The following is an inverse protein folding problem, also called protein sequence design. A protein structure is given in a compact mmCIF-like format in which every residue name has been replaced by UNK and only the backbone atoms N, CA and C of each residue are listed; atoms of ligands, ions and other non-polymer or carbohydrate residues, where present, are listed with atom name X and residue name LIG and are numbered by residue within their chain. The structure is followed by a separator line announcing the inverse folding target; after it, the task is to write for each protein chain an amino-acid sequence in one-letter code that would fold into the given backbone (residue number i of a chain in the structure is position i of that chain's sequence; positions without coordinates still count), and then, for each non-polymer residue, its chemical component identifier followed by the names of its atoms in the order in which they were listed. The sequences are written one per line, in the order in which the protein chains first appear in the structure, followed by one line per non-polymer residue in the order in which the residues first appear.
data_IF_045834942297
#
_entry.id   IF_045834942297
#
_cell.length_a   1.000
_cell.length_b   1.000
_cell.length_c   1.000
_cell.angle_alpha   90.00
_cell.angle_beta   90.00
_cell.angle_gamma   90.00
#
_symmetry.space_group_name_H-M   'P 1'
#
loop_
_entity.id
_entity.type
_entity.pdbx_description
1 polymer ?
#
# COMPACT_ATOMS: atom_id res chain seq x y z
N UNK A 1 -53.99 -16.28 -68.39
CA UNK A 1 -54.74 -15.12 -67.91
C UNK A 1 -53.69 -15.12 -66.40
N UNK A 2 -51.76 -14.16 -66.50
CA UNK A 2 -52.43 -13.06 -67.67
C UNK A 2 -50.57 -13.12 -67.02
N UNK A 3 -49.49 -13.05 -67.76
CA UNK A 3 -48.70 -12.33 -68.42
C UNK A 3 -46.99 -11.53 -67.73
N UNK A 4 -46.20 -11.54 -68.09
CA UNK A 4 -44.90 -11.17 -68.06
C UNK A 4 -44.85 -9.62 -67.84
N UNK A 5 -43.31 -9.14 -67.59
CA UNK A 5 -42.49 -8.78 -67.61
C UNK A 5 -41.47 -8.61 -66.45
N UNK A 6 -40.40 -8.30 -66.83
CA UNK A 6 -39.10 -7.80 -65.90
C UNK A 6 -39.23 -6.79 -66.11
N UNK A 7 -38.19 -5.67 -64.93
CA UNK A 7 -37.91 -4.37 -64.40
C UNK A 7 -36.97 -4.27 -63.38
N UNK A 8 -35.25 -4.59 -63.62
CA UNK A 8 -34.31 -3.31 -63.52
C UNK A 8 -34.39 -2.57 -61.72
N UNK A 9 -33.33 -2.48 -61.60
CA UNK A 9 -32.03 -1.52 -60.86
C UNK A 9 -33.09 -1.23 -59.66
N UNK A 10 -32.23 -0.55 -58.53
CA UNK A 10 -32.54 0.36 -57.71
C UNK A 10 -31.00 0.34 -56.79
N UNK A 11 -30.06 0.89 -56.62
CA UNK A 11 -28.65 1.13 -55.77
C UNK A 11 -29.59 2.16 -54.69
N UNK A 12 -29.31 1.69 -53.52
CA UNK A 12 -29.37 2.47 -52.04
C UNK A 12 -28.47 1.86 -51.13
N UNK A 13 -27.07 2.73 -51.06
CA UNK A 13 -26.10 2.52 -50.02
C UNK A 13 -26.30 3.62 -49.14
N UNK A 14 -27.11 3.51 -47.98
CA UNK A 14 -27.20 4.04 -47.13
C UNK A 14 -26.02 4.30 -45.97
N UNK A 15 -25.25 5.31 -46.71
CA UNK A 15 -23.81 5.42 -45.42
C UNK A 15 -25.19 6.55 -44.13
N UNK A 16 -24.99 5.74 -43.21
CA UNK A 16 -25.93 6.61 -41.92
C UNK A 16 -24.43 7.04 -41.02
N UNK A 17 -24.53 8.30 -41.54
CA UNK A 17 -23.33 8.93 -40.74
C UNK A 17 -22.81 8.37 -38.95
N UNK A 18 -22.44 7.50 -38.77
CA UNK A 18 -22.00 6.94 -37.29
C UNK A 18 -21.80 8.16 -36.85
N UNK A 19 -23.28 8.71 -35.86
CA UNK A 19 -23.18 9.90 -34.48
C UNK A 19 -21.47 8.74 -33.67
N UNK A 20 -20.35 9.74 -33.97
CA UNK A 20 -19.79 9.42 -32.79
C UNK A 20 -20.18 9.75 -31.14
N UNK A 21 -20.28 9.11 -30.68
CA UNK A 21 -20.51 9.33 -29.59
C UNK A 21 -19.26 9.39 -28.84
N UNK A 22 -19.16 10.69 -28.52
CA UNK A 22 -17.74 10.99 -28.24
C UNK A 22 -17.60 10.35 -27.33
N UNK A 23 -16.17 9.76 -26.99
CA UNK A 23 -15.83 8.65 -25.98
C UNK A 23 -15.79 9.75 -24.65
N UNK A 24 -15.88 9.58 -23.67
CA UNK A 24 -15.56 10.18 -22.37
C UNK A 24 -14.25 10.09 -22.68
N UNK A 25 -13.76 12.00 -22.00
CA UNK A 25 -12.16 12.19 -21.90
C UNK A 25 -12.05 11.35 -21.00
N UNK A 26 -11.23 10.40 -20.76
CA UNK A 26 -10.26 9.48 -20.07
C UNK A 26 -9.69 10.22 -18.70
N UNK A 27 -10.28 10.43 -17.90
CA UNK A 27 -10.02 11.56 -16.89
C UNK A 27 -8.47 10.20 -16.31
N UNK A 28 -7.33 11.30 -16.55
CA UNK A 28 -6.12 10.65 -16.10
C UNK A 28 -6.36 10.36 -14.37
N UNK A 29 -6.22 9.20 -14.13
CA UNK A 29 -5.71 8.29 -13.01
C UNK A 29 -4.97 8.71 -11.80
N UNK A 30 -5.79 8.96 -10.59
CA UNK A 30 -5.17 9.56 -9.40
C UNK A 30 -4.53 8.76 -8.17
N UNK A 31 -3.66 8.74 -8.36
CA UNK A 31 -3.00 7.92 -7.05
C UNK A 31 -2.41 8.91 -5.67
N UNK A 32 -3.48 8.64 -4.59
CA UNK A 32 -2.56 8.95 -3.64
C UNK A 32 -1.72 8.60 -2.73
N UNK A 33 -0.65 9.15 -2.38
CA UNK A 33 0.33 8.34 -1.14
C UNK A 33 0.19 8.95 -0.07
N UNK A 34 -0.25 8.19 0.87
CA UNK A 34 -0.18 8.48 2.55
C UNK A 34 1.21 8.36 3.49
N UNK A 35 2.17 8.36 3.13
CA UNK A 35 3.34 8.46 3.82
C UNK A 35 3.51 8.54 5.36
N UNK A 36 3.63 7.78 6.02
CA UNK A 36 4.03 7.70 7.61
C UNK A 36 5.42 8.24 8.12
N UNK A 37 6.25 8.49 6.81
CA UNK A 37 7.80 8.46 7.33
C UNK A 37 7.81 10.26 6.55
N UNK A 38 8.97 10.76 6.61
CA UNK A 38 9.26 11.81 6.34
C UNK A 38 9.75 12.01 5.04
N UNK A 39 9.68 13.05 4.20
CA UNK A 39 10.17 13.45 2.74
C UNK A 39 11.24 12.79 2.52
N UNK A 40 12.33 13.17 3.62
CA UNK A 40 13.71 12.90 3.57
C UNK A 40 13.96 11.10 3.74
N UNK A 41 12.92 10.43 4.35
CA UNK A 41 13.83 9.14 4.90
C UNK A 41 14.09 7.86 3.46
N UNK A 42 15.02 7.65 3.60
CA UNK A 42 16.09 6.99 2.62
C UNK A 42 15.19 5.70 2.13
N UNK A 43 13.96 4.97 3.37
CA UNK A 43 13.96 3.42 2.63
C UNK A 43 12.62 3.60 2.00
N UNK A 44 12.05 5.29 2.36
CA UNK A 44 10.87 6.08 1.85
C UNK A 44 11.36 6.24 0.44
N UNK A 45 12.41 7.07 0.65
CA UNK A 45 12.94 7.20 -1.29
C UNK A 45 13.28 5.95 -2.18
N UNK A 46 13.84 4.95 -1.66
CA UNK A 46 13.63 3.38 -2.29
C UNK A 46 12.83 2.92 -2.47
N UNK A 47 11.49 2.74 -1.89
CA UNK A 47 10.41 2.07 -2.08
C UNK A 47 9.81 3.06 -3.30
N UNK A 48 9.59 4.46 -3.13
CA UNK A 48 9.36 5.76 -4.13
C UNK A 48 9.80 5.16 -5.25
N UNK A 49 10.98 5.03 -5.25
CA UNK A 49 11.23 5.00 -6.74
C UNK A 49 11.15 3.71 -7.43
N UNK A 50 11.24 2.57 -6.81
CA UNK A 50 10.70 1.24 -7.24
C UNK A 50 9.67 0.94 -7.61
N UNK A 51 8.81 2.00 -6.73
CA UNK A 51 7.02 2.14 -6.80
C UNK A 51 7.06 2.37 -8.54
N UNK A 52 7.61 3.93 -8.80
CA UNK A 52 7.82 4.76 -9.94
C UNK A 52 8.07 4.13 -10.96
N UNK A 53 8.83 3.14 -11.04
CA UNK A 53 9.82 2.52 -11.86
C UNK A 53 8.99 1.69 -12.51
N UNK A 54 8.51 0.40 -11.22
CA UNK A 54 7.72 -0.55 -11.70
C UNK A 54 6.28 -0.04 -12.73
N UNK A 55 5.76 1.05 -12.40
CA UNK A 55 4.72 1.77 -12.89
C UNK A 55 5.14 1.80 -14.05
N UNK A 56 6.25 2.31 -14.28
CA UNK A 56 6.49 3.14 -15.92
C UNK A 56 6.70 2.08 -16.67
N UNK A 57 7.58 1.12 -16.05
CA UNK A 57 7.51 -0.22 -16.82
C UNK A 57 5.96 -1.30 -17.32
N UNK A 58 5.41 -0.86 -16.18
CA UNK A 58 3.95 -1.33 -17.25
C UNK A 58 3.38 -0.20 -17.65
N UNK A 59 3.27 1.32 -17.95
CA UNK A 59 3.03 2.04 -19.21
C UNK A 59 2.37 3.05 -18.06
N UNK A 60 2.21 3.25 -17.16
CA UNK A 60 1.85 4.18 -15.91
C UNK A 60 2.84 5.49 -15.74
N UNK A 61 2.86 6.48 -16.76
CA UNK A 61 4.20 7.54 -16.02
C UNK A 61 2.95 8.70 -15.68
N UNK A 62 3.51 8.67 -14.63
CA UNK A 62 3.18 9.87 -13.71
C UNK A 62 3.50 11.42 -14.43
N UNK A 63 2.48 12.42 -14.41
CA UNK A 63 2.45 13.42 -15.07
C UNK A 63 1.88 13.25 -16.61
N UNK A 64 1.73 11.75 -17.07
CA UNK A 64 1.41 11.51 -18.38
C UNK A 64 -0.15 10.84 -18.38
N UNK A 65 -0.03 9.38 -18.13
CA UNK A 65 -0.73 8.28 -17.71
C UNK A 65 -1.80 8.57 -16.10
N UNK A 66 -0.92 8.98 -15.76
CA UNK A 66 -1.65 8.78 -14.21
C UNK A 66 -0.59 10.03 -13.15
N UNK A 67 -1.41 10.85 -12.47
CA UNK A 67 -1.07 11.59 -11.41
C UNK A 67 -1.20 10.77 -9.93
N UNK A 68 -0.15 11.39 -9.16
CA UNK A 68 0.70 10.71 -8.10
C UNK A 68 0.53 12.37 -7.29
N UNK A 69 0.03 12.07 -6.02
CA UNK A 69 -0.62 12.80 -5.44
C UNK A 69 -0.24 12.36 -3.87
N UNK A 70 0.62 13.69 -2.86
CA UNK A 70 1.64 12.79 -2.01
C UNK A 70 1.10 13.31 -0.67
N UNK A 71 1.64 12.99 0.50
CA UNK A 71 1.14 13.45 2.16
C UNK A 71 1.82 12.84 2.77
N UNK A 72 2.25 13.55 3.17
CA UNK A 72 3.43 13.09 4.32
C UNK A 72 3.48 13.41 6.14
N UNK A 73 3.44 12.23 6.57
CA UNK A 73 2.72 12.72 8.30
C UNK A 73 4.28 13.07 8.98
N UNK A 74 5.43 12.99 8.44
CA UNK A 74 6.80 13.10 9.16
C UNK A 74 7.11 12.67 10.38
N UNK A 75 6.50 11.27 10.65
CA UNK A 75 6.60 10.71 11.55
C UNK A 75 5.54 10.63 12.93
N UNK A 76 4.42 11.33 12.13
CA UNK A 76 3.56 12.22 13.58
C UNK A 76 2.18 11.66 13.18
N UNK A 77 1.84 10.17 13.80
CA UNK A 77 0.49 9.72 13.74
C UNK A 77 -0.66 10.73 14.14
N UNK A 78 -0.63 11.70 14.85
CA UNK A 78 -1.84 12.35 14.92
C UNK A 78 -1.93 13.67 13.44
N UNK A 79 -0.80 13.66 12.66
CA UNK A 79 -1.29 14.21 11.17
C UNK A 79 -2.36 13.23 10.17
N UNK A 80 -2.13 12.18 10.55
CA UNK A 80 -2.72 10.67 9.58
C UNK A 80 -4.15 11.23 9.28
N UNK A 81 -4.73 11.57 10.41
CA UNK A 81 -6.24 11.75 10.00
C UNK A 81 -6.77 12.86 8.73
N UNK A 82 -5.73 14.10 8.53
CA UNK A 82 -6.19 15.66 8.25
C UNK A 82 -5.86 14.69 6.81
N UNK A 83 -4.56 14.38 6.48
CA UNK A 83 -4.15 14.08 5.46
C UNK A 83 -5.00 12.88 5.20
N UNK A 84 -5.46 12.39 5.33
CA UNK A 84 -6.18 11.00 4.58
C UNK A 84 -7.26 11.33 4.36
N UNK A 85 -8.21 12.20 5.01
CA UNK A 85 -9.20 13.12 4.41
C UNK A 85 -8.99 14.32 3.31
N UNK A 86 -8.12 14.93 3.47
CA UNK A 86 -7.17 15.65 2.11
C UNK A 86 -7.37 14.87 1.22
N UNK A 87 -6.55 13.40 1.09
CA UNK A 87 -6.13 12.74 0.09
C UNK A 87 -8.46 12.20 -0.41
N UNK A 88 -8.88 12.03 0.38
CA UNK A 88 -9.91 11.57 -0.26
C UNK A 88 -11.03 12.35 -0.62
N UNK A 89 -10.85 13.79 -0.29
CA UNK A 89 -11.28 15.14 -0.41
C UNK A 89 -10.97 15.09 -2.27
N UNK A 90 -9.87 15.06 -2.48
CA UNK A 90 -8.81 15.03 -3.55
C UNK A 90 -9.45 14.38 -4.79
N UNK A 91 -9.97 13.21 -4.34
CA UNK A 91 -11.18 12.54 -5.14
C UNK A 91 -9.97 11.57 -6.31
N UNK A 92 -8.93 10.91 -5.26
CA UNK A 92 -8.29 10.18 -5.52
C UNK A 92 -8.77 8.54 -6.23
N UNK A 93 -8.26 8.02 -6.96
CA UNK A 93 -8.95 6.93 -7.14
C UNK A 93 -8.65 5.98 -6.93
N UNK A 94 -7.25 6.00 -6.30
CA UNK A 94 -6.47 4.80 -5.28
C UNK A 94 -5.49 5.59 -4.32
N UNK A 95 -5.50 4.80 -2.98
CA UNK A 95 -4.76 5.55 -2.12
C UNK A 95 -4.01 4.04 -1.77
N UNK A 96 -2.65 4.78 -1.44
CA UNK A 96 -1.57 3.79 -1.20
C UNK A 96 -0.99 4.29 0.28
N UNK A 97 -1.11 3.34 1.04
CA UNK A 97 -0.67 4.04 2.85
C UNK A 97 0.33 3.19 2.82
N UNK A 98 1.07 3.86 3.81
CA UNK A 98 2.46 3.16 4.47
C UNK A 98 2.15 2.75 5.92
N UNK A 99 2.77 1.69 6.34
CA UNK A 99 2.04 0.86 7.83
C UNK A 99 1.45 1.47 8.35
N UNK A 100 0.98 0.63 9.43
CA UNK A 100 -0.80 0.54 9.69
C UNK A 100 -1.60 1.87 9.84
N UNK A 101 -0.55 2.45 10.58
CA UNK A 101 -1.19 3.65 10.92
C UNK A 101 -1.82 4.31 10.29
N UNK A 102 -0.91 4.77 8.72
CA UNK A 102 -1.70 5.37 7.73
C UNK A 102 -2.86 4.73 6.94
N UNK A 103 -2.77 3.25 6.65
CA UNK A 103 -3.77 2.57 6.37
C UNK A 103 -5.32 2.67 7.04
N UNK A 104 -5.13 2.45 8.41
CA UNK A 104 -6.31 2.85 9.40
C UNK A 104 -6.77 4.19 9.11
N UNK A 105 -6.03 5.04 9.49
CA UNK A 105 -6.04 6.91 8.87
C UNK A 105 -7.15 6.49 7.48
N UNK A 106 -6.50 6.20 6.61
CA UNK A 106 -6.89 6.13 5.06
C UNK A 106 -8.43 5.06 5.13
N UNK A 107 -8.59 3.89 5.84
CA UNK A 107 -9.65 3.58 6.14
C UNK A 107 -11.00 4.48 7.04
N UNK A 108 -10.26 5.20 8.02
CA UNK A 108 -11.31 5.83 8.55
C UNK A 108 -11.55 7.16 7.47
N UNK A 109 -10.92 7.56 6.98
CA UNK A 109 -10.97 8.37 5.45
C UNK A 109 -12.56 8.35 4.59
N UNK A 110 -12.26 6.71 4.28
CA UNK A 110 -13.20 6.57 3.08
C UNK A 110 -13.30 5.18 3.31
N UNK A 111 -14.62 4.50 3.27
CA UNK A 111 -15.34 3.36 2.75
C UNK A 111 -14.99 2.78 1.55
N UNK A 112 -14.86 3.82 0.56
CA UNK A 112 -15.26 3.53 -1.67
C UNK A 112 -13.72 3.52 -2.20
N UNK A 113 -12.82 4.44 -1.43
CA UNK A 113 -11.55 4.24 -2.64
C UNK A 113 -11.05 3.13 -2.02
N UNK A 114 -10.65 2.34 -2.85
CA UNK A 114 -9.30 1.13 -2.91
C UNK A 114 -8.49 1.80 -1.77
N UNK A 115 -7.83 0.90 -0.66
CA UNK A 115 -6.58 1.01 -0.31
C UNK A 115 -5.56 -0.08 -0.55
N UNK A 116 -4.13 0.51 -0.99
CA UNK A 116 -3.16 -0.64 -1.06
C UNK A 116 -2.18 -0.44 0.50
N UNK A 117 -1.99 -0.88 1.37
CA UNK A 117 -1.38 -0.97 2.31
C UNK A 117 -0.10 -1.30 2.12
N UNK A 118 1.05 -0.78 2.31
CA UNK A 118 2.59 -1.23 2.16
C UNK A 118 3.14 -1.31 3.18
N UNK A 119 4.04 -2.19 3.76
CA UNK A 119 4.70 -1.95 5.08
C UNK A 119 4.16 -2.11 6.20
N UNK A 120 3.08 -2.55 6.29
CA UNK A 120 1.92 -2.90 7.50
C UNK A 120 2.50 -4.52 8.22
N UNK A 121 2.95 -4.01 9.78
CA UNK A 121 3.51 -5.02 9.94
C UNK A 121 2.63 -6.28 11.03
N UNK A 122 1.54 -5.86 11.33
CA UNK A 122 0.45 -7.29 12.07
C UNK A 122 -0.72 -6.51 11.12
N UNK A 123 -1.09 -6.16 10.09
CA UNK A 123 -2.80 -5.66 9.74
C UNK A 123 -3.54 -6.61 10.03
N UNK A 124 -4.26 -7.98 9.97
CA UNK A 124 -4.73 -8.68 10.81
C UNK A 124 -5.03 -8.41 12.47
N UNK A 125 -3.80 -8.57 12.68
CA UNK A 125 -3.95 -8.07 14.73
C UNK A 125 -3.86 -6.75 14.94
N UNK A 126 -4.03 -5.68 14.03
CA UNK A 126 -4.46 -4.03 14.44
C UNK A 126 -5.77 -3.91 13.86
N UNK A 127 -6.67 -5.21 13.41
CA UNK A 127 -7.97 -4.96 12.72
C UNK A 127 -8.09 -4.37 11.81
N UNK A 128 -7.28 -4.41 10.73
CA UNK A 128 -7.36 -3.37 9.55
C UNK A 128 -7.79 -3.88 8.95
N UNK A 129 -7.45 -5.53 8.46
CA UNK A 129 -8.64 -6.43 7.91
C UNK A 129 -8.68 -7.40 8.30
N UNK A 130 -9.80 -8.06 7.46
CA UNK A 130 -10.08 -9.46 8.52
C UNK A 130 -9.12 -10.87 8.81
N UNK A 131 -8.50 -11.03 7.35
CA UNK A 131 -7.61 -12.28 6.95
C UNK A 131 -6.20 -11.77 5.97
N UNK A 132 -5.22 -11.96 5.72
CA UNK A 132 -4.60 -12.18 4.55
C UNK A 132 -4.97 -12.56 3.02
N UNK A 133 -5.72 -13.67 3.54
CA UNK A 133 -6.24 -14.39 2.03
C UNK A 133 -8.03 -13.41 1.63
N UNK A 134 -8.01 -12.75 2.51
CA UNK A 134 -9.40 -12.36 2.13
C UNK A 134 -9.95 -11.15 3.20
N UNK A 135 -9.47 -10.19 2.95
CA UNK A 135 -9.31 -8.55 3.45
C UNK A 135 -10.64 -8.47 4.21
N UNK A 136 -11.82 -8.35 3.26
CA UNK A 136 -13.02 -7.99 3.77
C UNK A 136 -13.62 -6.59 3.84
N UNK A 137 -12.71 -5.76 2.95
CA UNK A 137 -13.46 -4.31 2.72
C UNK A 137 -12.51 -3.47 1.71
N UNK A 138 -12.44 -2.48 1.72
CA UNK A 138 -12.05 -1.96 0.60
C UNK A 138 -9.65 -1.78 0.89
N UNK A 139 -9.47 -2.44 1.48
CA UNK A 139 -7.93 -2.33 2.06
C UNK A 139 -7.30 -3.48 1.52
N UNK A 140 -6.68 -3.76 0.87
CA UNK A 140 -5.22 -4.71 0.64
C UNK A 140 -4.18 -4.18 0.38
N UNK A 141 -2.76 -5.12 -0.07
CA UNK A 141 -1.84 -5.06 0.06
C UNK A 141 -0.58 -5.93 0.57
N UNK A 142 0.34 -5.53 0.71
CA UNK A 142 1.59 -5.86 1.40
C UNK A 142 1.55 -6.35 2.68
N UNK A 143 1.92 -6.95 3.51
CA UNK A 143 2.33 -6.91 4.96
C UNK A 143 4.20 -7.84 4.69
N UNK A 144 4.79 -7.12 6.24
CA UNK A 144 5.75 -7.85 6.16
C UNK A 144 5.37 -8.46 7.28
N UNK A 145 6.18 -10.13 7.21
CA UNK A 145 6.20 -10.89 8.12
C UNK A 145 6.96 -10.76 9.26
N UNK A 146 6.93 -10.89 10.56
CA UNK A 146 8.41 -11.12 11.30
C UNK A 146 9.38 -12.19 11.00
N UNK A 147 10.65 -11.40 11.28
CA UNK A 147 11.91 -11.92 10.95
C UNK A 147 12.77 -12.33 12.14
N UNK A 148 12.05 -11.89 13.13
CA UNK A 148 12.58 -11.69 14.94
C UNK A 148 13.11 -13.05 15.25
N UNK A 149 12.97 -14.61 14.72
CA UNK A 149 14.17 -15.24 15.06
C UNK A 149 14.77 -15.39 14.07
N UNK A 150 14.84 -15.04 13.04
CA UNK A 150 15.88 -15.20 12.10
C UNK A 150 17.03 -14.25 12.08
N UNK A 151 16.91 -13.03 12.43
CA UNK A 151 17.30 -12.06 13.28
C UNK A 151 18.46 -12.82 14.05
N UNK A 152 17.89 -13.36 15.23
CA UNK A 152 18.32 -13.92 16.32
C UNK A 152 19.52 -14.97 15.78
N UNK A 153 18.85 -15.82 14.77
CA UNK A 153 19.81 -16.81 14.49
C UNK A 153 20.67 -15.92 13.69
N UNK A 154 20.52 -15.36 12.64
CA UNK A 154 21.61 -14.68 11.98
C UNK A 154 22.86 -14.05 12.57
N UNK A 155 22.46 -13.32 14.15
CA UNK A 155 23.53 -12.52 14.99
C UNK A 155 24.02 -13.49 15.95
N UNK A 156 23.42 -15.00 16.15
CA UNK A 156 24.25 -16.23 16.38
C UNK A 156 25.91 -16.22 15.62
N UNK A 157 25.05 -16.62 14.62
CA UNK A 157 26.54 -16.87 13.44
C UNK A 157 27.43 -15.73 13.19
N UNK A 158 26.87 -14.19 13.50
CA UNK A 158 27.80 -13.13 13.53
C UNK A 158 28.63 -13.15 15.04
N UNK A 159 28.04 -13.21 15.79
CA UNK A 159 28.95 -12.81 17.41
C UNK A 159 28.57 -14.45 17.94
N UNK A 160 29.31 -15.46 17.86
CA UNK A 160 28.65 -16.70 18.48
C UNK A 160 28.88 -17.23 20.23
N UNK A 161 29.43 -16.19 20.32
CA UNK A 161 29.99 -15.78 21.82
C UNK A 161 29.24 -15.15 22.53
N UNK A 162 28.32 -14.44 22.01
CA UNK A 162 27.33 -13.23 22.98
C UNK A 162 26.34 -14.18 23.82
N UNK A 163 25.88 -13.36 25.04
CA UNK A 163 25.32 -14.42 26.01
C UNK A 163 23.90 -13.88 26.24
N UNK A 164 24.09 -12.20 25.51
CA UNK A 164 22.96 -10.98 25.94
C UNK A 164 22.95 -10.29 24.78
N UNK A 165 21.59 -10.25 24.42
CA UNK A 165 21.08 -9.72 23.28
C UNK A 165 20.00 -8.83 23.59
N UNK A 166 20.49 -7.34 23.23
CA UNK A 166 19.43 -5.88 23.69
C UNK A 166 18.66 -5.92 22.32
N UNK A 167 17.22 -5.59 22.72
CA UNK A 167 16.10 -5.23 21.48
C UNK A 167 15.62 -4.11 21.70
N UNK A 168 15.69 -2.61 21.40
CA UNK A 168 15.28 -2.06 21.36
C UNK A 168 13.56 -2.11 20.27
N UNK A 169 12.62 -1.41 21.05
CA UNK A 169 11.35 -1.54 19.93
C UNK A 169 10.17 -0.57 20.71
N UNK A 170 9.47 -0.27 19.38
CA UNK A 170 8.54 1.01 19.86
C UNK A 170 7.13 0.10 19.75
N UNK A 171 6.76 -0.23 21.38
CA UNK A 171 5.46 -0.92 21.75
C UNK A 171 4.31 -0.49 20.78
N UNK A 172 4.54 0.90 20.26
CA UNK A 172 3.10 1.69 19.42
C UNK A 172 2.76 1.11 17.88
N UNK A 173 3.76 0.29 17.66
CA UNK A 173 4.11 -0.17 16.05
C UNK A 173 3.60 -1.47 16.28
N UNK A 174 2.48 -1.86 14.89
CA UNK A 174 1.82 -3.16 14.64
C UNK A 174 2.44 -4.12 14.11
N UNK A 175 3.05 -4.70 14.84
CA UNK A 175 3.88 -6.03 14.83
C UNK A 175 5.40 -6.35 15.62
N UNK A 176 5.14 -5.38 16.38
CA UNK A 176 6.00 -5.27 17.65
C UNK A 176 6.26 -6.31 18.49
N UNK A 177 4.71 -6.80 18.57
CA UNK A 177 4.57 -8.10 19.54
C UNK A 177 4.63 -9.03 19.13
N UNK A 178 4.66 -9.86 17.63
CA UNK A 178 4.87 -10.90 16.84
C UNK A 178 5.94 -10.90 16.76
N UNK A 179 7.35 -9.31 16.33
CA UNK A 179 8.72 -9.58 16.50
C UNK A 179 9.05 -10.40 17.90
N UNK A 180 9.09 -9.10 18.88
CA UNK A 180 9.14 -9.77 20.21
C UNK A 180 9.01 -11.17 21.08
N UNK A 181 7.55 -11.80 20.59
CA UNK A 181 7.91 -13.08 20.63
C UNK A 181 8.37 -14.02 19.77
N UNK A 182 8.75 -13.78 18.83
CA UNK A 182 9.73 -14.69 17.75
C UNK A 182 11.49 -14.14 17.75
N UNK A 183 11.68 -12.94 18.73
CA UNK A 183 13.03 -13.08 19.30
C UNK A 183 13.33 -14.02 21.00
N UNK A 184 11.93 -13.53 21.27
CA UNK A 184 12.27 -14.15 23.09
C UNK A 184 12.16 -15.86 22.63
N UNK A 185 10.76 -16.58 22.32
CA UNK A 185 11.30 -17.80 21.63
C UNK A 185 12.84 -18.48 21.18
N UNK A 186 13.14 -17.24 20.03
CA UNK A 186 14.59 -18.05 19.43
C UNK A 186 15.63 -18.02 19.90
N UNK A 187 15.90 -16.61 21.41
CA UNK A 187 16.75 -16.08 22.05
C UNK A 187 16.98 -17.21 23.29
N UNK A 188 16.17 -18.08 23.88
CA UNK A 188 15.17 -19.35 24.74
C UNK A 188 16.23 -20.64 23.84
N UNK A 189 16.18 -20.84 22.48
CA UNK A 189 16.63 -22.01 21.73
C UNK A 189 18.27 -21.82 21.73
N UNK A 190 18.55 -20.68 21.69
CA UNK A 190 19.97 -20.03 22.09
C UNK A 190 20.84 -19.97 23.20
N UNK A 191 20.37 -19.85 24.31
CA UNK A 191 20.21 -19.55 25.97
C UNK A 191 21.07 -18.53 25.63
N UNK A 192 20.67 -17.06 25.11
CA UNK A 192 20.09 -16.09 25.01
C UNK A 192 19.62 -15.19 26.56
N UNK A 193 20.27 -14.41 26.61
CA UNK A 193 19.36 -13.48 27.49
C UNK A 193 19.02 -12.56 26.29
N UNK A 194 17.83 -12.46 26.61
CA UNK A 194 17.21 -11.26 25.52
C UNK A 194 16.62 -10.27 26.57
N UNK A 195 17.03 -8.94 26.16
CA UNK A 195 16.92 -7.55 27.13
C UNK A 195 15.68 -6.80 26.58
N UNK A 196 14.55 -6.84 26.38
CA UNK A 196 13.91 -5.64 25.77
C UNK A 196 13.02 -4.90 25.98
N UNK A 197 13.89 -3.41 25.43
CA UNK A 197 13.77 -1.73 26.02
C UNK A 197 12.72 -1.51 24.99
N UNK A 198 11.88 -0.66 25.45
CA UNK A 198 10.84 0.00 24.67
C UNK A 198 11.31 1.33 24.66
N UNK A 199 11.35 1.78 23.57
CA UNK A 199 11.78 3.08 22.66
C UNK A 199 10.67 4.25 22.31
N UNK A 200 10.23 4.85 22.80
CA UNK A 200 8.79 5.34 21.88
C UNK A 200 9.03 6.72 21.04
N UNK A 201 10.20 7.35 21.82
CA UNK A 201 11.06 8.61 20.89
C UNK A 201 12.39 8.57 20.77
N UNK A 202 12.78 9.38 20.05
CA UNK A 202 14.10 9.34 19.75
C UNK A 202 15.28 9.88 21.27
N UNK A 203 14.72 10.69 21.79
CA UNK A 203 15.50 11.13 23.43
C UNK A 203 15.36 10.01 24.47
N UNK A 204 14.55 8.57 24.28
CA UNK A 204 14.73 7.47 25.05
C UNK A 204 15.81 6.81 25.40
#
# INVERSE_FOLDING_TARGET
MITRRSVLLAIGVLVAPRLSQGQPQSKTPRIGFLWFASIGDPSLLQFRSAFQQRLSALGYVDGKDILIEERFAEGHAERLSELARDLAASKVDVIVATAVAASSAARQATSTIPIVMVHAGDPVGAGLIASLARPGGNVTGTTNLSLGGKQVELMRELVPRAVKLGVLVNPSNAGTRSYVVDVMETGRRFNLIIAVVEVTRVED
#
